data_IF_276748794626
#
_entry.id   IF_276748794626
#
_cell.length_a   1.000
_cell.length_b   1.000
_cell.length_c   1.000
_cell.angle_alpha   90.00
_cell.angle_beta   90.00
_cell.angle_gamma   90.00
#
_symmetry.space_group_name_H-M   'P 1'
#
loop_
_entity.id
_entity.type
_entity.pdbx_description
1 polymer ?
#
# COMPACT_ATOMS: atom_id res chain seq x y z
N UNK A 1 5.34 1.25 -6.49
CA UNK A 1 5.26 2.70 -6.01
C UNK A 1 6.76 3.18 -5.14
N UNK A 2 7.47 2.10 -4.90
CA UNK A 2 8.74 3.55 -4.35
C UNK A 2 9.37 3.65 -5.41
N UNK A 3 9.80 3.31 -6.12
CA UNK A 3 10.75 4.12 -7.26
C UNK A 3 9.66 5.43 -8.10
N UNK A 4 8.46 5.37 -7.91
CA UNK A 4 7.80 6.72 -8.25
C UNK A 4 7.63 7.90 -7.04
N UNK A 5 7.76 7.39 -5.68
CA UNK A 5 7.87 8.49 -4.48
C UNK A 5 9.43 8.76 -4.74
N UNK A 6 10.20 8.05 -4.61
CA UNK A 6 12.08 8.02 -4.56
C UNK A 6 12.13 9.27 -6.21
N UNK A 7 11.48 9.19 -7.49
CA UNK A 7 12.00 9.74 -8.43
C UNK A 7 11.48 11.15 -8.39
N UNK A 8 10.05 11.54 -7.87
CA UNK A 8 9.78 12.52 -7.34
C UNK A 8 10.19 13.06 -6.10
N UNK A 9 10.96 12.61 -5.70
CA UNK A 9 11.93 13.53 -4.31
C UNK A 9 13.38 14.04 -5.13
N UNK A 10 13.74 12.67 -5.96
CA UNK A 10 14.96 13.06 -6.66
C UNK A 10 15.21 14.57 -7.34
N UNK A 11 13.76 14.35 -8.08
CA UNK A 11 14.01 15.31 -9.33
C UNK A 11 13.57 16.84 -8.84
N UNK A 12 13.09 16.92 -7.51
CA UNK A 12 13.45 17.76 -6.68
C UNK A 12 14.43 18.54 -5.88
N UNK A 13 15.74 17.50 -5.94
CA UNK A 13 17.36 17.88 -5.01
C UNK A 13 16.81 17.07 -3.93
N UNK A 14 16.30 16.10 -3.45
CA UNK A 14 16.40 15.59 -2.34
C UNK A 14 17.67 14.55 -2.85
N UNK A 15 18.57 14.54 -1.65
CA UNK A 15 19.04 13.29 -1.08
C UNK A 15 18.39 11.81 -1.48
N UNK A 16 18.53 10.72 -2.25
CA UNK A 16 17.45 9.64 -2.41
C UNK A 16 18.34 8.39 -2.75
N UNK A 17 18.36 7.69 -2.31
CA UNK A 17 18.76 6.08 -3.28
C UNK A 17 17.58 4.79 -2.67
N UNK A 18 17.18 4.35 -3.84
CA UNK A 18 16.57 3.33 -4.04
C UNK A 18 16.73 1.79 -3.35
N UNK A 19 16.16 1.21 -2.25
CA UNK A 19 16.31 -0.14 -2.34
C UNK A 19 15.61 -0.95 -2.93
N UNK A 20 15.87 -1.81 -3.49
CA UNK A 20 15.18 -3.05 -3.60
C UNK A 20 15.89 -4.34 -4.01
N UNK A 21 15.20 -5.19 -3.83
CA UNK A 21 15.75 -7.16 -3.85
C UNK A 21 15.73 -7.63 -5.32
N UNK A 22 15.10 -6.75 -6.55
CA UNK A 22 15.26 -7.29 -7.24
C UNK A 22 16.45 -6.50 -8.29
N UNK A 23 17.09 -7.48 -8.59
CA UNK A 23 18.14 -6.87 -9.53
C UNK A 23 18.36 -7.16 -10.69
N UNK A 24 17.46 -7.47 -11.25
CA UNK A 24 16.98 -7.03 -12.69
C UNK A 24 16.56 -5.49 -12.81
N UNK A 25 15.73 -5.11 -11.94
CA UNK A 25 15.06 -3.94 -11.66
C UNK A 25 16.27 -3.17 -11.19
N UNK A 26 17.10 -2.74 -10.03
CA UNK A 26 18.09 -2.03 -10.08
C UNK A 26 18.72 -1.85 -10.91
N UNK A 27 19.60 -3.12 -11.77
CA UNK A 27 20.34 -3.25 -12.81
C UNK A 27 19.91 -2.19 -13.71
N UNK A 28 18.35 -2.31 -14.32
CA UNK A 28 18.20 -1.34 -15.32
C UNK A 28 18.12 0.37 -14.68
N UNK A 29 17.77 0.59 -13.73
CA UNK A 29 17.68 1.54 -12.84
C UNK A 29 19.36 2.46 -13.17
N UNK A 30 20.32 1.07 -12.78
CA UNK A 30 22.08 1.82 -12.98
C UNK A 30 22.35 2.07 -14.09
N UNK A 31 21.67 1.43 -15.30
CA UNK A 31 22.84 1.71 -16.36
C UNK A 31 21.65 2.19 -17.37
N UNK A 32 20.41 2.37 -17.29
CA UNK A 32 19.45 3.23 -18.17
C UNK A 32 18.46 4.31 -17.50
N UNK A 33 18.81 4.48 -16.04
CA UNK A 33 17.86 5.29 -15.34
C UNK A 33 16.33 4.45 -15.52
N UNK A 34 15.75 5.44 -14.23
CA UNK A 34 14.56 4.78 -14.22
C UNK A 34 13.40 5.63 -15.13
N UNK A 35 12.90 4.66 -16.11
CA UNK A 35 12.01 5.07 -17.28
C UNK A 35 10.50 5.24 -16.75
N UNK A 36 9.73 6.63 -16.58
CA UNK A 36 8.97 6.60 -16.13
C UNK A 36 7.67 7.11 -17.44
N UNK A 37 6.42 6.60 -17.63
CA UNK A 37 5.65 7.01 -18.82
C UNK A 37 4.48 7.44 -18.43
N UNK A 38 3.34 8.55 -18.62
CA UNK A 38 2.28 8.59 -18.18
C UNK A 38 2.24 10.23 -17.69
N UNK A 39 1.75 10.18 -15.85
CA UNK A 39 1.17 11.61 -15.45
C UNK A 39 2.72 12.40 -15.45
N UNK A 40 2.60 13.43 -16.04
CA UNK A 40 4.00 14.80 -16.19
C UNK A 40 4.50 14.04 -17.52
N UNK A 41 4.21 13.38 -18.15
CA UNK A 41 5.22 13.13 -19.48
C UNK A 41 6.26 11.86 -19.55
N UNK A 42 6.63 11.35 -20.63
CA UNK A 42 7.72 10.24 -20.76
C UNK A 42 9.21 10.84 -20.02
N UNK A 43 9.87 10.29 -19.14
CA UNK A 43 11.01 10.97 -19.06
C UNK A 43 12.25 9.63 -17.86
N UNK A 44 13.28 10.08 -17.85
CA UNK A 44 14.43 8.84 -17.50
C UNK A 44 14.65 9.66 -16.38
N UNK A 45 15.08 8.87 -15.15
CA UNK A 45 15.63 9.46 -14.00
C UNK A 45 16.46 8.85 -13.40
N UNK A 46 17.66 9.40 -13.53
CA UNK A 46 19.09 8.48 -13.03
C UNK A 46 19.62 8.92 -11.52
N UNK A 47 18.79 7.99 -10.83
CA UNK A 47 18.50 7.98 -9.86
C UNK A 47 19.30 6.94 -9.27
N UNK A 48 20.06 7.17 -8.01
CA UNK A 48 21.08 6.18 -7.47
C UNK A 48 19.80 4.82 -6.70
N UNK A 49 20.36 4.04 -6.94
CA UNK A 49 19.52 2.60 -6.65
C UNK A 49 20.64 1.02 -5.91
N UNK A 50 20.07 0.57 -5.48
CA UNK A 50 20.99 -0.65 -5.03
C UNK A 50 20.01 -2.05 -4.12
N UNK A 51 20.80 -3.08 -4.44
CA UNK A 51 20.35 -4.47 -3.90
C UNK A 51 21.11 -4.12 -2.62
N UNK A 52 21.61 -3.67 -2.26
CA UNK A 52 23.06 -4.00 -1.00
C UNK A 52 22.76 -2.98 0.08
N UNK A 53 22.07 -3.20 0.79
CA UNK A 53 21.44 -2.50 2.17
C UNK A 53 22.86 -1.72 2.61
N UNK A 54 24.14 -2.72 3.00
CA UNK A 54 25.35 -2.18 3.28
C UNK A 54 25.62 -1.06 2.58
N UNK A 55 25.18 -0.42 1.59
CA UNK A 55 26.17 0.59 0.85
C UNK A 55 25.12 2.01 0.83
N UNK A 56 24.12 1.70 1.88
CA UNK A 56 23.38 2.71 2.62
C UNK A 56 23.81 3.66 3.98
N UNK A 57 23.84 4.74 3.86
CA UNK A 57 24.43 5.00 4.76
C UNK A 57 22.93 5.61 5.57
N UNK A 58 23.24 6.79 6.76
CA UNK A 58 22.27 7.27 7.48
C UNK A 58 20.78 8.01 6.86
N UNK A 59 19.63 7.40 7.02
CA UNK A 59 18.57 8.06 6.46
C UNK A 59 17.79 9.11 7.64
N UNK A 60 17.36 10.18 7.14
CA UNK A 60 16.43 10.71 7.95
C UNK A 60 15.39 9.91 7.84
N UNK A 61 14.76 9.79 6.40
CA UNK A 61 13.67 9.23 6.17
C UNK A 61 13.36 7.74 5.64
N UNK A 62 12.59 6.76 5.84
CA UNK A 62 12.79 5.63 4.98
C UNK A 62 11.19 5.75 4.61
N UNK A 63 11.08 4.95 3.68
CA UNK A 63 9.56 4.99 3.18
C UNK A 63 9.72 3.60 2.69
N UNK A 64 9.08 2.87 3.26
CA UNK A 64 8.22 1.52 2.80
C UNK A 64 7.36 1.60 2.00
N UNK A 65 7.50 0.83 0.99
CA UNK A 65 7.16 0.67 0.15
C UNK A 65 6.97 -1.09 -1.09
N UNK A 66 7.44 -1.81 -0.10
CA UNK A 66 7.63 -3.18 -0.65
C UNK A 66 6.22 -3.75 -0.26
N UNK A 67 6.43 -4.75 -0.91
CA UNK A 67 5.06 -5.89 -1.05
C UNK A 67 4.88 -6.03 0.67
N UNK A 68 3.91 -5.97 1.27
CA UNK A 68 3.40 -6.51 2.74
C UNK A 68 4.00 -7.59 2.90
N UNK A 69 4.28 -8.62 2.69
CA UNK A 69 4.86 -9.85 3.04
C UNK A 69 7.06 -9.81 2.92
N UNK A 70 7.39 -8.74 2.29
CA UNK A 70 8.95 -8.30 2.63
C UNK A 70 8.59 -7.14 3.94
N UNK A 71 8.19 -6.70 4.24
CA UNK A 71 7.72 -5.54 5.30
C UNK A 71 8.86 -5.91 6.51
N UNK A 72 8.45 -7.24 6.99
CA UNK A 72 9.74 -7.48 7.97
C UNK A 72 11.88 -7.60 7.76
N UNK A 73 11.75 -8.16 6.68
CA UNK A 73 12.76 -8.31 5.70
C UNK A 73 13.67 -6.90 5.48
N UNK A 74 12.68 -6.32 4.79
CA UNK A 74 12.78 -4.99 4.72
C UNK A 74 13.73 -4.20 6.14
N UNK A 75 12.88 -4.24 6.65
CA UNK A 75 12.56 -3.51 7.96
C UNK A 75 14.12 -4.09 8.80
N UNK A 76 14.57 -5.20 9.16
CA UNK A 76 15.49 -5.40 9.16
C UNK A 76 16.83 -5.52 8.64
N UNK A 77 16.86 -5.33 7.18
CA UNK A 77 17.93 -5.43 6.41
C UNK A 77 18.81 -3.70 6.84
N UNK A 78 17.63 -2.89 7.09
CA UNK A 78 17.93 -1.69 7.23
C UNK A 78 17.88 -0.73 8.36
N UNK A 79 17.89 -1.49 9.92
CA UNK A 79 18.10 -1.09 10.93
C UNK A 79 19.57 -0.71 11.22
N UNK A 80 20.41 -0.85 10.55
CA UNK A 80 21.84 0.13 10.90
C UNK A 80 21.70 1.21 10.37
N UNK A 81 20.51 2.02 9.48
CA UNK A 81 20.30 3.41 9.11
C UNK A 81 19.92 4.45 10.37
N UNK A 82 19.14 3.36 11.26
CA UNK A 82 18.41 3.88 12.11
C UNK A 82 18.74 4.46 13.45
N UNK A 83 18.64 6.39 13.02
CA UNK A 83 19.60 7.13 14.15
C UNK A 83 18.54 7.78 14.84
N UNK A 84 18.56 8.22 15.83
CA UNK A 84 17.74 9.14 16.86
C UNK A 84 16.28 9.90 16.02
N UNK A 85 16.95 10.54 14.99
CA UNK A 85 15.78 11.53 14.88
C UNK A 85 15.23 10.67 13.32
N UNK A 86 15.44 9.24 13.06
CA UNK A 86 14.96 8.36 11.90
C UNK A 86 13.76 8.37 11.82
N UNK A 87 12.84 8.39 10.43
CA UNK A 87 11.38 8.56 10.65
C UNK A 87 11.52 7.20 9.48
N UNK A 88 10.50 6.24 10.01
CA UNK A 88 10.32 5.56 8.98
C UNK A 88 8.33 5.41 8.16
N UNK A 89 8.10 5.36 7.28
CA UNK A 89 6.64 5.94 6.64
C UNK A 89 6.46 4.63 6.45
N UNK A 90 5.54 3.49 6.76
CA UNK A 90 4.49 2.51 5.40
C UNK A 90 3.69 3.41 4.61
N UNK A 91 3.69 3.55 3.47
CA UNK A 91 2.55 3.55 2.30
C UNK A 91 1.82 2.52 1.94
N UNK A 92 2.53 1.10 2.63
CA UNK A 92 1.32 -0.25 2.26
C UNK A 92 0.10 -0.42 2.28
N UNK A 93 -0.58 -1.34 1.65
CA UNK A 93 -1.96 -1.71 1.62
C UNK A 93 -1.68 -2.40 3.07
N UNK A 94 -2.85 -2.77 3.45
CA UNK A 94 -3.39 -3.53 4.64
C UNK A 94 -3.20 -3.06 6.39
N UNK A 95 -3.45 -3.90 7.11
CA UNK A 95 -2.81 -3.76 7.89
C UNK A 95 -1.59 -4.37 8.53
N UNK A 96 -1.14 -4.24 9.42
CA UNK A 96 -0.06 -4.59 10.34
C UNK A 96 1.68 -4.38 9.91
N UNK A 97 1.46 -3.08 8.85
CA UNK A 97 3.06 -2.68 8.21
C UNK A 97 3.72 -2.21 9.26
N UNK A 98 3.01 -1.40 9.78
CA UNK A 98 3.36 -0.02 10.95
C UNK A 98 3.65 -0.89 12.13
N UNK A 99 3.18 -1.83 12.52
CA UNK A 99 3.23 -2.97 13.63
C UNK A 99 4.37 -3.48 13.68
N UNK A 100 4.84 -3.62 12.33
CA UNK A 100 6.22 -4.55 11.84
C UNK A 100 7.25 -4.41 12.31
N UNK A 101 7.29 -2.77 11.12
CA UNK A 101 8.63 -1.96 11.36
C UNK A 101 8.44 -1.13 12.76
N UNK A 102 7.69 -1.39 13.39
CA UNK A 102 7.87 -0.66 15.06
C UNK A 102 8.40 -1.68 15.76
N UNK A 103 8.43 -3.36 15.57
CA UNK A 103 8.94 -4.25 16.35
C UNK A 103 10.39 -3.99 16.11
N UNK A 104 11.03 -4.09 14.64
CA UNK A 104 12.11 -4.06 14.13
C UNK A 104 13.04 -2.90 14.63
N UNK A 105 12.38 -1.59 14.31
CA UNK A 105 12.98 -0.35 13.94
C UNK A 105 12.72 0.60 15.35
N UNK A 106 11.45 0.48 16.15
CA UNK A 106 11.20 1.19 17.27
C UNK A 106 10.18 1.68 17.00
N UNK A 107 9.02 2.02 17.70
CA UNK A 107 7.90 2.71 17.74
C UNK A 107 8.20 3.88 17.49
N UNK A 108 8.86 4.46 18.12
CA UNK A 108 9.06 6.26 18.12
C UNK A 108 9.63 6.74 16.66
N UNK A 109 9.53 5.58 15.90
CA UNK A 109 10.31 6.22 14.68
C UNK A 109 9.22 6.46 13.82
N UNK A 110 8.06 5.29 13.93
CA UNK A 110 7.30 4.66 12.81
C UNK A 110 6.21 5.78 12.66
N UNK A 111 5.81 6.19 11.89
CA UNK A 111 4.61 6.77 11.35
C UNK A 111 3.70 6.10 10.21
N UNK A 112 2.45 6.25 10.39
CA UNK A 112 1.58 5.94 9.29
C UNK A 112 1.07 6.49 8.17
N UNK A 113 1.45 5.92 6.89
CA UNK A 113 1.18 6.29 6.15
C UNK A 113 -0.42 5.85 5.05
N UNK A 114 -1.10 6.84 4.10
CA UNK A 114 -1.75 6.54 2.84
C UNK A 114 -1.64 6.95 2.07
N UNK A 115 -1.61 6.40 1.17
CA UNK A 115 -1.32 6.44 -0.87
C UNK A 115 -2.93 6.44 -1.34
N UNK A 116 -3.27 6.97 -2.36
CA UNK A 116 -3.85 6.80 -3.45
C UNK A 116 -3.23 6.55 -4.68
N UNK A 117 -2.15 6.96 -4.95
CA UNK A 117 -1.59 7.34 -5.93
C UNK A 117 -1.11 5.67 -6.60
N UNK A 118 -0.91 5.59 -7.85
CA UNK A 118 -1.18 4.29 -8.44
C UNK A 118 -0.07 4.88 -9.43
N UNK A 119 0.82 3.40 -9.31
CA UNK A 119 2.05 3.12 -10.37
C UNK A 119 2.29 1.72 -10.85
N UNK A 120 2.20 1.16 -12.28
CA UNK A 120 2.31 -0.20 -12.68
C UNK A 120 3.87 -0.33 -12.97
N UNK A 121 4.42 -1.28 -12.69
CA UNK A 121 6.04 -1.48 -12.86
C UNK A 121 5.05 -1.97 -14.42
N UNK A 122 6.17 -1.51 -15.61
CA UNK A 122 5.87 -2.51 -17.05
C UNK A 122 6.97 -3.14 -17.15
N UNK A 123 7.93 -3.15 -16.74
CA UNK A 123 9.39 -4.01 -16.58
C UNK A 123 10.67 -3.59 -15.93
N UNK A 124 11.52 -4.31 -15.96
CA UNK A 124 12.84 -3.89 -15.19
C UNK A 124 13.51 -2.02 -15.52
N UNK A 125 13.51 -1.27 -14.37
CA UNK A 125 13.57 -0.15 -14.46
C UNK A 125 12.59 0.77 -15.37
N UNK A 126 11.43 0.48 -15.40
CA UNK A 126 10.02 0.81 -16.12
C UNK A 126 9.23 1.21 -15.65
N UNK A 127 8.28 2.21 -15.37
CA UNK A 127 6.73 1.98 -14.50
C UNK A 127 6.12 2.96 -15.29
N UNK A 128 4.89 2.89 -15.19
CA UNK A 128 3.76 3.94 -15.71
C UNK A 128 3.27 4.16 -14.51
N UNK A 129 3.09 5.92 -14.26
CA UNK A 129 2.62 6.64 -13.00
C UNK A 129 1.29 7.04 -13.93
N UNK A 130 0.25 7.04 -13.32
CA UNK A 130 -1.60 7.26 -13.56
C UNK A 130 -1.78 7.96 -13.19
N UNK A 131 -1.79 8.64 -11.87
CA UNK A 131 -2.50 9.71 -11.12
C UNK A 131 -1.53 10.12 -9.92
N UNK A 132 -1.49 11.58 -9.84
CA UNK A 132 -1.22 12.39 -8.60
C UNK A 132 -2.30 12.75 -8.00
N UNK A 133 -2.38 12.17 -6.16
CA UNK A 133 -3.47 12.23 -5.43
C UNK A 133 -2.16 12.37 -3.76
N UNK A 134 -3.62 13.75 -3.30
CA UNK A 134 -2.75 13.84 -2.40
C UNK A 134 -2.51 12.24 -1.15
N UNK A 135 -1.38 12.41 -0.55
CA UNK A 135 -1.21 10.94 0.79
C UNK A 135 -1.05 11.90 1.91
N UNK A 136 -1.65 10.66 2.51
CA UNK A 136 -1.71 11.40 4.46
C UNK A 136 -0.69 10.33 5.49
N UNK A 137 -0.18 11.29 5.74
CA UNK A 137 0.45 11.04 6.96
C UNK A 137 0.04 11.33 9.04
N UNK A 138 0.52 10.16 9.70
CA UNK A 138 0.05 10.45 10.89
C UNK A 138 0.64 9.66 11.90
N UNK A 139 0.66 10.16 13.54
CA UNK A 139 1.44 9.18 14.34
C UNK A 139 0.25 8.37 14.64
N UNK A 140 0.30 6.76 15.31
CA UNK A 140 -0.47 5.78 15.00
C UNK A 140 -0.92 5.84 16.43
N UNK A 141 -0.55 6.67 17.32
CA UNK A 141 -1.40 6.60 18.65
C UNK A 141 -2.24 8.26 18.53
N UNK A 142 -2.69 8.70 17.33
CA UNK A 142 -3.35 10.16 16.71
C UNK A 142 -2.49 11.15 16.94
N UNK A 143 -3.52 12.24 16.89
CA UNK A 143 -3.11 13.62 17.23
C UNK A 143 -1.98 14.60 15.98
N UNK A 144 -2.05 15.43 16.26
CA UNK A 144 -0.60 16.02 15.35
C UNK A 144 -0.02 16.36 15.78
N UNK A 145 1.38 16.13 15.43
CA UNK A 145 3.23 16.33 16.12
C UNK A 145 3.43 17.59 15.44
N UNK A 146 4.41 18.19 15.59
CA UNK A 146 5.89 18.85 15.08
C UNK A 146 6.23 17.84 13.86
N UNK A 147 6.69 16.68 13.97
CA UNK A 147 7.54 15.94 13.28
C UNK A 147 6.41 15.45 12.13
N UNK A 148 5.00 15.56 11.79
CA UNK A 148 4.56 14.91 10.85
C UNK A 148 4.19 16.42 10.49
N UNK A 149 3.71 17.28 11.04
CA UNK A 149 3.79 18.65 10.03
C UNK A 149 5.42 19.26 9.19
N UNK A 150 6.52 19.11 9.84
CA UNK A 150 7.69 19.08 9.22
C UNK A 150 7.75 18.42 7.90
N UNK A 151 7.42 16.72 7.99
CA UNK A 151 7.58 16.13 7.30
C UNK A 151 6.50 16.31 5.81
N UNK A 152 5.43 16.25 5.98
CA UNK A 152 4.27 16.69 5.28
C UNK A 152 4.52 17.52 4.55
N UNK A 153 4.74 19.00 5.39
CA UNK A 153 5.17 20.23 4.35
C UNK A 153 6.49 19.61 3.41
N UNK A 154 7.71 18.98 3.57
CA UNK A 154 8.52 18.49 3.02
C UNK A 154 8.52 17.91 1.95
N UNK A 155 7.58 16.67 2.03
CA UNK A 155 7.10 16.10 1.03
C UNK A 155 6.25 16.63 -0.20
N UNK A 156 5.18 17.98 0.20
CA UNK A 156 4.52 18.14 -0.34
C UNK A 156 5.43 19.37 -1.06
N UNK A 157 6.71 20.18 -0.61
CA UNK A 157 7.64 20.92 -1.41
C UNK A 157 8.36 20.26 -2.28
N UNK A 158 8.59 19.07 -2.36
CA UNK A 158 8.75 18.28 -2.80
C UNK A 158 8.59 17.30 -3.90
N UNK A 159 7.27 17.66 -4.12
CA UNK A 159 6.51 17.07 -5.33
C UNK A 159 5.43 16.27 -4.99
N UNK A 160 5.53 15.22 -3.60
CA UNK A 160 4.52 14.58 -3.23
C UNK A 160 3.44 15.19 -2.28
N UNK A 161 2.57 15.63 -2.35
CA UNK A 161 1.61 16.49 -1.87
C UNK A 161 0.75 15.79 -0.58
N UNK A 162 1.42 15.96 0.29
CA UNK A 162 1.35 15.12 1.67
C UNK A 162 0.05 15.91 2.77
N UNK A 163 -0.83 15.53 3.79
CA UNK A 163 -1.28 16.17 4.77
C UNK A 163 -1.41 15.26 5.74
N UNK A 164 -1.42 15.69 6.79
CA UNK A 164 -1.46 15.45 8.02
C UNK A 164 -2.57 15.01 8.65
N UNK A 165 -2.39 13.46 8.49
CA UNK A 165 -4.26 12.84 9.35
C UNK A 165 -3.80 12.82 11.01
N UNK A 166 -4.88 13.57 11.21
CA UNK A 166 -5.17 13.42 12.77
C UNK A 166 -5.58 12.43 13.59
N UNK A 167 -5.78 11.04 13.31
CA UNK A 167 -6.21 9.58 12.90
C UNK A 167 -5.65 8.69 11.63
N UNK A 168 -4.58 8.49 11.34
CA UNK A 168 -4.23 7.69 10.30
C UNK A 168 -4.64 6.56 10.41
N UNK A 169 -4.82 5.66 11.76
CA UNK A 169 -5.51 4.23 11.71
C UNK A 169 -6.96 4.80 11.38
N UNK A 170 -7.53 5.46 11.59
CA UNK A 170 -8.65 5.77 10.81
C UNK A 170 -8.82 5.62 9.39
N UNK A 171 -7.92 6.64 9.06
CA UNK A 171 -7.72 6.52 7.13
C UNK A 171 -7.52 5.59 6.69
N UNK A 172 -6.38 4.53 7.43
CA UNK A 172 -5.86 3.37 6.67
C UNK A 172 -7.16 2.55 6.73
N UNK A 173 -7.90 2.04 8.06
CA UNK A 173 -9.32 1.39 7.67
C UNK A 173 -10.25 1.64 6.95
N UNK A 174 -10.39 3.06 6.66
CA UNK A 174 -11.34 3.61 5.84
C UNK A 174 -10.67 3.17 4.09
N UNK A 175 -9.50 2.87 4.01
CA UNK A 175 -9.09 2.60 2.44
C UNK A 175 -9.35 1.19 2.27
N UNK A 176 -8.67 0.73 3.63
CA UNK A 176 -8.92 -1.16 3.58
C UNK A 176 -10.05 -1.53 3.50
N UNK A 177 -11.50 -0.90 4.16
CA UNK A 177 -12.49 -1.26 3.85
C UNK A 177 -13.20 -1.51 2.20
N UNK A 178 -12.49 -0.09 1.80
CA UNK A 178 -12.60 -0.40 0.58
C UNK A 178 -11.81 -1.39 -0.80
N UNK A 179 -10.73 -1.69 -0.26
CA UNK A 179 -9.91 -2.84 -0.86
C UNK A 179 -11.19 -4.36 -0.22
N UNK A 180 -11.27 -4.45 0.59
CA UNK A 180 -11.77 -5.59 1.10
C UNK A 180 -13.07 -5.98 0.09
N UNK A 181 -14.03 -4.71 0.15
CA UNK A 181 -15.19 -4.81 -1.27
C UNK A 181 -14.68 -5.32 -2.56
N UNK A 182 -13.58 -5.26 -3.20
CA UNK A 182 -13.56 -5.60 -4.35
C UNK A 182 -12.30 -6.16 -4.47
N UNK A 183 -11.15 -6.25 -3.54
CA UNK A 183 -9.77 -6.91 -4.19
C UNK A 183 -10.07 -8.30 -4.54
N UNK A 184 -10.64 -9.24 -3.40
CA UNK A 184 -10.68 -10.27 -3.76
C UNK A 184 -11.37 -11.03 -4.58
N UNK A 185 -12.90 -10.17 -4.98
CA UNK A 185 -13.90 -10.51 -5.71
C UNK A 185 -13.25 -10.15 -7.00
N UNK A 186 -12.67 -8.99 -7.82
CA UNK A 186 -11.75 -8.65 -8.67
C UNK A 186 -11.06 -9.57 -9.14
N UNK A 187 -9.84 -10.25 -8.05
CA UNK A 187 -8.67 -10.97 -8.34
C UNK A 187 -9.80 -12.50 -8.75
N UNK A 188 -10.16 -12.73 -7.91
CA UNK A 188 -11.12 -14.59 -8.75
C UNK A 188 -11.81 -14.41 -9.51
N UNK A 189 -12.56 -13.27 -10.21
CA UNK A 189 -13.67 -13.26 -11.27
C UNK A 189 -12.39 -12.38 -12.44
N UNK A 190 -11.58 -11.95 -12.43
CA UNK A 190 -11.10 -11.26 -12.76
C UNK A 190 -11.45 -10.03 -13.79
N UNK A 191 -12.61 -9.62 -12.94
CA UNK A 191 -13.32 -8.24 -13.47
C UNK A 191 -12.89 -6.99 -13.01
N UNK A 192 -13.30 -5.86 -13.29
CA UNK A 192 -13.11 -4.67 -13.09
C UNK A 192 -14.05 -4.19 -11.50
N UNK A 193 -13.70 -3.10 -11.07
CA UNK A 193 -14.03 -2.74 -9.69
C UNK A 193 -15.95 -2.47 -10.13
N UNK A 194 -16.16 -1.56 -11.60
CA UNK A 194 -17.25 -1.44 -12.04
C UNK A 194 -18.19 -2.57 -12.27
N UNK A 195 -17.59 -3.74 -12.40
CA UNK A 195 -18.00 -4.97 -13.18
C UNK A 195 -18.67 -5.81 -12.30
N UNK A 196 -17.85 -5.47 -10.66
CA UNK A 196 -18.14 -6.84 -9.49
C UNK A 196 -18.66 -5.87 -9.33
N UNK A 197 -19.00 -4.55 -8.84
CA UNK A 197 -20.26 -3.87 -8.35
C UNK A 197 -21.51 -3.80 -9.35
N UNK A 198 -21.80 -4.60 -10.77
CA UNK A 198 -23.41 -4.50 -11.40
C UNK A 198 -23.30 -6.07 -11.40
N UNK A 199 -22.83 -7.09 -10.91
CA UNK A 199 -23.18 -8.09 -10.81
C UNK A 199 -23.71 -8.41 -9.30
N UNK A 200 -25.14 -8.80 -9.24
CA UNK A 200 -26.03 -8.65 -7.75
C UNK A 200 -25.34 -9.63 -6.88
N UNK A 201 -24.74 -10.78 -6.71
CA UNK A 201 -24.24 -11.85 -6.43
C UNK A 201 -23.14 -11.64 -6.18
N UNK A 202 -22.12 -10.93 -6.28
CA UNK A 202 -20.83 -10.23 -6.03
C UNK A 202 -21.07 -9.17 -5.35
N UNK A 203 -21.83 -7.97 -5.56
CA UNK A 203 -22.34 -6.55 -4.81
C UNK A 203 -23.00 -7.30 -3.46
N UNK A 204 -23.99 -8.61 -3.34
CA UNK A 204 -23.69 -8.87 -2.17
C UNK A 204 -22.66 -9.20 -1.24
N UNK A 205 -21.73 -10.08 -1.59
CA UNK A 205 -20.62 -10.68 -1.34
C UNK A 205 -19.88 -9.55 -1.16
N UNK A 206 -19.56 -8.38 -1.88
CA UNK A 206 -18.83 -7.50 -1.53
C UNK A 206 -19.36 -6.61 -0.03
N UNK A 207 -20.39 -6.31 0.31
CA UNK A 207 -21.36 -5.83 1.28
C UNK A 207 -20.89 -6.37 2.34
N UNK A 208 -21.43 -7.75 2.25
CA UNK A 208 -21.19 -8.97 3.51
C UNK A 208 -19.50 -8.71 3.97
N UNK A 209 -18.62 -8.84 3.29
CA UNK A 209 -17.11 -8.57 3.47
C UNK A 209 -17.00 -7.47 3.92
N UNK A 210 -17.45 -6.11 3.87
CA UNK A 210 -17.08 -4.78 4.13
C UNK A 210 -18.04 -5.05 5.48
N UNK A 211 -18.87 -5.67 5.48
CA UNK A 211 -20.28 -5.18 7.08
C UNK A 211 -19.18 -5.87 8.27
N UNK A 212 -18.36 -7.59 7.26
CA UNK A 212 -17.72 -7.78 8.69
C UNK A 212 -16.23 -7.03 9.12
N UNK A 213 -15.69 -6.62 8.25
CA UNK A 213 -14.20 -5.85 8.16
C UNK A 213 -15.23 -4.45 9.27
N UNK A 214 -16.06 -3.99 8.85
CA UNK A 214 -16.83 -3.13 9.78
C UNK A 214 -16.61 -2.87 11.06
N UNK A 215 -17.41 -4.41 11.43
CA UNK A 215 -17.61 -5.00 12.72
C UNK A 215 -16.34 -5.30 13.45
N UNK A 216 -15.35 -6.15 12.86
CA UNK A 216 -13.90 -5.65 13.47
C UNK A 216 -13.20 -4.39 13.33
N UNK A 217 -13.61 -3.46 12.94
CA UNK A 217 -13.13 -2.25 13.27
C UNK A 217 -13.22 -1.08 14.13
N UNK A 218 -14.81 -1.34 14.60
CA UNK A 218 -15.41 -1.27 15.30
C UNK A 218 -14.99 -1.64 17.01
N UNK A 219 -14.98 -2.68 16.76
CA UNK A 219 -14.49 -3.82 18.22
C UNK A 219 -12.87 -3.29 18.13
N UNK A 220 -12.08 -3.18 17.29
CA UNK A 220 -10.82 -1.82 17.53
C UNK A 220 -11.00 -0.67 18.20
N UNK A 221 -11.95 -0.37 18.56
CA UNK A 221 -11.69 0.85 18.66
C UNK A 221 -12.02 2.08 17.61
N UNK A 222 -12.39 1.57 16.39
CA UNK A 222 -11.91 2.59 15.05
C UNK A 222 -13.65 2.94 14.27
N UNK A 223 -14.58 3.89 14.94
CA UNK A 223 -15.67 3.91 14.34
C UNK A 223 -16.13 4.84 12.81
N UNK A 224 -16.46 3.81 11.80
CA UNK A 224 -16.84 4.08 10.39
C UNK A 224 -18.41 3.82 10.52
N UNK A 225 -18.60 5.10 10.00
CA UNK A 225 -19.71 5.41 9.29
C UNK A 225 -20.29 4.48 8.29
N UNK A 226 -21.29 3.42 8.15
CA UNK A 226 -21.74 2.34 7.15
C UNK A 226 -21.66 3.44 5.88
N UNK A 227 -22.58 4.27 5.99
CA UNK A 227 -23.17 5.15 4.76
C UNK A 227 -22.14 5.41 4.26
N UNK A 228 -21.35 6.24 4.51
CA UNK A 228 -19.95 6.56 3.85
C UNK A 228 -19.32 5.30 3.67
N UNK A 229 -18.77 4.33 4.15
CA UNK A 229 -18.20 3.63 3.32
C UNK A 229 -18.50 3.02 2.34
N UNK A 230 -20.10 2.68 2.13
CA UNK A 230 -20.75 2.32 1.03
C UNK A 230 -20.93 3.41 -0.24
N UNK A 231 -20.94 4.75 -0.02
CA UNK A 231 -20.68 5.36 -0.59
C UNK A 231 -19.06 6.10 -1.17
N UNK A 232 -18.36 5.54 -0.40
CA UNK A 232 -16.75 5.32 -1.27
C UNK A 232 -16.58 4.01 -1.81
N UNK A 233 -17.30 3.04 -1.70
CA UNK A 233 -17.27 1.63 -2.58
C UNK A 233 -18.11 2.04 -3.96
N UNK A 234 -19.18 2.60 -3.89
CA UNK A 234 -20.22 3.09 -5.08
C UNK A 234 -18.94 3.98 -5.93
N UNK A 235 -18.49 5.19 -5.48
CA UNK A 235 -17.33 6.08 -5.89
C UNK A 235 -16.35 5.55 -6.99
N UNK A 236 -15.21 4.43 -6.13
CA UNK A 236 -14.21 3.94 -6.88
C UNK A 236 -14.99 2.68 -7.51
N UNK A 237 -16.13 2.36 -7.36
CA UNK A 237 -16.53 1.38 -8.66
C UNK A 237 -17.43 2.28 -9.61
N UNK A 238 -17.40 3.13 -9.78
CA UNK A 238 -18.23 4.01 -10.90
C UNK A 238 -17.81 3.77 -12.03
N UNK A 239 -18.09 3.85 -13.27
CA UNK A 239 -17.97 3.55 -14.36
C UNK A 239 -17.22 5.12 -15.07
N UNK A 240 -16.11 4.59 -15.78
CA UNK A 240 -15.52 6.13 -16.80
C UNK A 240 -14.06 6.76 -15.75
N UNK A 241 -13.98 5.54 -14.85
CA UNK A 241 -13.06 6.30 -13.62
C UNK A 241 -12.40 4.89 -12.95
N UNK A 242 -12.09 4.87 -11.72
CA UNK A 242 -11.04 3.92 -11.03
C UNK A 242 -11.76 3.06 -11.34
N UNK A 243 -13.13 2.91 -11.48
CA UNK A 243 -13.49 1.43 -11.76
C UNK A 243 -13.89 0.91 -12.65
N UNK A 244 -13.24 1.52 -14.20
CA UNK A 244 -12.68 0.54 -15.22
C UNK A 244 -11.24 -0.36 -14.80
N UNK A 245 -10.82 -0.26 -13.42
CA UNK A 245 -9.86 -0.53 -13.41
C UNK A 245 -9.78 -1.88 -12.83
N UNK A 246 -9.30 -3.09 -12.94
CA UNK A 246 -8.88 -4.34 -11.86
C UNK A 246 -7.67 -3.92 -10.47
N UNK A 247 -8.42 -4.87 -9.60
CA UNK A 247 -7.63 -4.43 -8.19
C UNK A 247 -6.52 -4.65 -8.23
N UNK A 248 -5.45 -4.01 -7.49
CA UNK A 248 -3.92 -4.57 -7.12
C UNK A 248 -3.36 -5.87 -7.30
N UNK A 249 -4.47 -6.58 -6.08
CA UNK A 249 -4.44 -7.85 -6.42
C UNK A 249 -4.60 -8.61 -7.35
N UNK A 250 -5.69 -8.20 -8.25
CA UNK A 250 -5.68 -8.68 -9.82
C UNK A 250 -4.76 -9.09 -10.49
N UNK A 251 -4.45 -7.65 -10.88
CA UNK A 251 -3.12 -7.76 -11.31
C UNK A 251 -2.27 -8.68 -10.44
N UNK A 252 -1.54 -9.05 -9.34
CA UNK A 252 -0.38 -9.85 -9.07
C UNK A 252 -1.09 -11.00 -9.46
N UNK A 253 -2.54 -11.40 -9.60
CA UNK A 253 -2.16 -12.84 -9.46
C UNK A 253 -2.65 -13.06 -11.03
N UNK A 254 -3.01 -12.37 -11.81
CA UNK A 254 -2.76 -12.47 -13.48
C UNK A 254 -1.35 -12.42 -14.07
N UNK A 255 -0.45 -11.97 -12.82
CA UNK A 255 1.09 -11.99 -13.54
C UNK A 255 1.79 -12.94 -12.05
N UNK A 256 1.05 -13.81 -11.58
CA UNK A 256 1.53 -15.01 -10.92
C UNK A 256 2.03 -14.52 -9.84
N UNK A 257 2.20 -13.20 -9.05
CA UNK A 257 3.09 -12.61 -8.20
C UNK A 257 2.10 -12.87 -6.88
N UNK A 258 2.79 -13.36 -5.69
CA UNK A 258 2.23 -13.09 -4.28
C UNK A 258 1.16 -11.74 -4.28
N UNK A 259 0.00 -11.86 -3.48
CA UNK A 259 -0.55 -10.94 -3.28
C UNK A 259 -0.41 -10.47 -1.74
N UNK A 260 -1.36 -9.36 -1.45
CA UNK A 260 -0.80 -8.68 0.00
C UNK A 260 -2.38 -9.22 0.41
N UNK A 261 -3.13 -10.21 0.72
CA UNK A 261 -4.06 -11.25 0.74
C UNK A 261 -3.81 -11.22 2.48
N UNK A 262 -3.03 -11.81 3.31
CA UNK A 262 -2.42 -11.63 4.20
C UNK A 262 -2.43 -10.29 5.15
N UNK A 263 -2.30 -9.58 4.64
CA UNK A 263 -2.71 -7.91 5.13
C UNK A 263 -3.62 -7.23 4.86
N UNK A 264 -4.64 -8.10 4.10
CA UNK A 264 -5.86 -7.27 3.64
C UNK A 264 -7.24 -7.83 4.40
N UNK A 265 -6.89 -8.95 4.17
CA UNK A 265 -8.34 -9.64 4.58
C UNK A 265 -7.39 -10.79 5.97
N UNK A 266 -6.72 -11.30 5.35
CA UNK A 266 -5.79 -11.88 6.88
C UNK A 266 -5.59 -11.37 8.30
N UNK A 267 -4.80 -9.70 7.94
CA UNK A 267 -5.22 -8.91 9.42
C UNK A 267 -6.37 -8.84 9.92
N UNK A 268 -7.53 -8.73 9.18
CA UNK A 268 -8.52 -8.25 9.36
C UNK A 268 -9.24 -9.45 10.49
N UNK A 269 -9.32 -10.75 9.50
CA UNK A 269 -9.46 -12.17 10.38
C UNK A 269 -8.51 -12.27 11.73
N UNK A 270 -7.51 -12.05 11.90
CA UNK A 270 -6.84 -12.08 13.36
C UNK A 270 -7.28 -11.50 14.09
N UNK A 271 -7.49 -10.04 13.73
CA UNK A 271 -8.28 -9.07 14.65
C UNK A 271 -9.76 -9.41 15.09
N UNK A 272 -10.01 -9.84 13.92
CA UNK A 272 -11.92 -10.70 14.60
C UNK A 272 -11.33 -11.60 15.42
N UNK A 273 -10.73 -12.30 15.04
CA UNK A 273 -10.83 -13.16 16.10
C UNK A 273 -10.17 -13.05 17.96
N UNK A 274 -9.13 -11.99 18.00
CA UNK A 274 -8.76 -11.54 18.94
C UNK A 274 -9.73 -10.53 19.97
N UNK A 275 -10.98 -10.25 18.95
CA UNK A 275 -11.83 -9.43 19.34
C UNK A 275 -13.07 -10.53 19.34
N UNK A 276 -13.07 -11.58 18.96
CA UNK A 276 -14.13 -12.90 19.12
C UNK A 276 -15.38 -12.34 17.96
N UNK A 277 -15.13 -11.46 17.48
CA UNK A 277 -16.17 -11.13 16.02
C UNK A 277 -15.93 -11.85 14.75
N UNK A 278 -16.62 -12.53 14.19
CA UNK A 278 -16.93 -13.73 13.49
C UNK A 278 -16.54 -12.52 11.70
N UNK A 279 -16.14 -13.60 11.12
CA UNK A 279 -15.50 -13.13 9.35
C UNK A 279 -15.46 -14.55 9.17
N UNK A 280 -16.97 -14.86 8.40
CA UNK A 280 -16.58 -16.19 7.83
C UNK A 280 -16.48 -15.29 5.86
N UNK A 281 -17.22 -14.79 5.72
CA UNK A 281 -16.73 -14.13 4.40
C UNK A 281 -15.62 -13.93 3.94
N UNK A 282 -15.34 -12.87 4.94
CA UNK A 282 -13.43 -12.80 4.98
C UNK A 282 -12.26 -13.88 4.66
N UNK A 283 -12.48 -14.92 5.80
CA UNK A 283 -12.03 -16.19 5.70
C UNK A 283 -12.17 -17.25 4.09
N UNK A 284 -13.40 -17.06 3.47
CA UNK A 284 -13.58 -17.69 2.51
C UNK A 284 -12.92 -17.24 1.31
N UNK A 285 -12.72 -15.35 1.05
CA UNK A 285 -12.51 -14.95 0.59
C UNK A 285 -10.81 -14.74 0.08
N UNK A 286 -10.51 -15.03 1.54
CA UNK A 286 -8.94 -15.21 1.88
C UNK A 286 -8.56 -16.37 1.41
N UNK A 287 -8.84 -17.68 1.38
CA UNK A 287 -8.70 -19.09 1.44
C UNK A 287 -8.88 -18.85 -0.03
N UNK A 288 -9.54 -18.71 -0.92
CA UNK A 288 -9.38 -18.77 -2.30
C UNK A 288 -8.90 -17.80 -3.36
N UNK A 289 -8.39 -16.80 -2.62
CA UNK A 289 -6.94 -16.07 -3.10
C UNK A 289 -6.14 -16.86 -3.15
N UNK A 290 -6.23 -17.35 -1.89
CA UNK A 290 -4.59 -18.31 -1.69
C UNK A 290 -4.61 -19.68 -2.34
N UNK A 291 -6.08 -20.75 -2.82
CA UNK A 291 -5.82 -21.66 -3.23
C UNK A 291 -5.62 -20.67 -4.60
N UNK A 292 -5.73 -19.97 -5.23
CA UNK A 292 -5.01 -19.18 -6.82
C UNK A 292 -3.97 -18.91 -6.57
N UNK A 293 -2.89 -18.30 -5.91
CA UNK A 293 -1.84 -18.04 -5.51
C UNK A 293 -0.64 -19.70 -5.54
N UNK A 294 -1.34 -20.63 -4.43
CA UNK A 294 -0.81 -22.08 -4.61
C UNK A 294 -0.70 -22.45 -6.34
N UNK A 295 -2.07 -22.36 -6.97
CA UNK A 295 -2.11 -22.91 -8.43
C UNK A 295 -0.91 -22.18 -9.21
N UNK A 296 -0.86 -20.49 -8.98
CA UNK A 296 0.19 -19.98 -9.92
C UNK A 296 1.94 -20.72 -10.05
N UNK A 297 2.04 -20.63 -8.41
CA UNK A 297 3.13 -21.23 -7.76
C UNK A 297 3.42 -22.63 -8.31
N UNK A 298 2.09 -24.08 -8.35
CA UNK A 298 2.31 -24.97 -9.11
C UNK A 298 2.56 -25.00 -10.75
N UNK A 299 2.37 -24.12 -11.01
CA UNK A 299 2.96 -23.96 -12.67
C UNK A 299 3.33 -23.05 -13.06
N UNK A 300 4.23 -22.30 -12.36
CA UNK A 300 5.89 -21.49 -12.61
C UNK A 300 7.13 -22.31 -13.22
#
# INVERSE_FOLDING_TARGET
MGALFGSILFEKGRDVVLYDTDTAHIKAIQENGLKIEGFGGNRSVSIPATTDPGLLNSAELLLFQCKAPGTRVAAQSVKHLIKEHSICISFQNGLGNEEVISEELGQKHVLGGLTAMAAVLLGPGKLQDFSRVPSHIGEMHGGISKRTKSIASRLTESGLETHVSENIRYDIWKKLLGNISMSALSGLTNLTSASVNAVPELKSISLQAMEEALEVAKACGIELEREFVIKGIEMISEPGGTGDNKSSLCVDLLNGRKTEVDFIYGSVIRKGEEKQVPTPTLRVLHSLVKGVEARNESTA
#
